data_IF_513142790184
#
_entry.id   IF_513142790184
#
_cell.length_a   1.000
_cell.length_b   1.000
_cell.length_c   1.000
_cell.angle_alpha   90.00
_cell.angle_beta   90.00
_cell.angle_gamma   90.00
#
_symmetry.space_group_name_H-M   'P 1'
#
loop_
_entity.id
_entity.type
_entity.pdbx_description
1 polymer ?
#
# COMPACT_ATOMS: atom_id res chain seq x y z
N UNK A 1 8.42 14.40 46.42
CA UNK A 1 8.00 14.26 44.97
C UNK A 1 7.28 15.22 44.08
N UNK A 2 6.48 16.06 44.33
CA UNK A 2 5.68 17.39 44.27
C UNK A 2 6.71 18.50 43.68
N UNK A 3 7.73 19.01 44.20
CA UNK A 3 8.53 19.99 44.15
C UNK A 3 9.43 19.82 43.26
N UNK A 4 9.74 18.40 41.86
CA UNK A 4 10.79 18.62 40.99
C UNK A 4 9.74 18.77 39.85
N UNK A 5 8.24 19.06 39.57
CA UNK A 5 8.08 18.67 38.24
C UNK A 5 7.09 20.32 37.98
N UNK A 6 7.15 21.22 39.15
CA UNK A 6 6.70 22.48 39.21
C UNK A 6 7.36 23.52 39.18
N UNK A 7 8.77 23.42 38.76
CA UNK A 7 9.68 24.50 38.97
C UNK A 7 9.95 24.51 37.11
N UNK A 8 10.24 23.90 36.30
CA UNK A 8 10.54 24.05 34.70
C UNK A 8 9.33 24.60 33.95
N UNK A 9 8.51 24.43 34.87
CA UNK A 9 7.11 24.88 34.18
C UNK A 9 6.62 26.45 34.14
N UNK A 10 7.02 26.82 35.47
CA UNK A 10 7.17 28.57 35.28
C UNK A 10 7.97 29.33 35.36
N UNK A 11 9.39 28.60 34.93
CA UNK A 11 10.41 28.70 34.17
C UNK A 11 9.66 29.26 32.46
N UNK A 12 9.03 28.56 31.88
CA UNK A 12 8.83 28.72 30.88
C UNK A 12 7.59 29.44 30.37
N UNK A 13 6.83 30.15 31.41
CA UNK A 13 5.97 30.86 31.84
C UNK A 13 6.32 31.92 31.96
N UNK A 14 7.12 32.37 32.54
CA UNK A 14 7.97 33.26 33.13
C UNK A 14 9.05 34.05 31.60
N UNK A 15 9.28 32.66 30.59
CA UNK A 15 10.28 33.38 29.24
C UNK A 15 8.95 34.04 28.15
N UNK A 16 7.74 33.34 28.36
CA UNK A 16 6.83 33.64 27.53
C UNK A 16 5.86 35.61 27.36
N UNK A 17 6.08 35.96 29.11
CA UNK A 17 5.50 37.23 29.24
C UNK A 17 7.12 38.26 28.69
N UNK A 18 8.03 37.66 28.82
CA UNK A 18 9.64 38.61 28.26
C UNK A 18 9.42 38.74 26.91
N UNK A 19 8.45 38.03 26.18
CA UNK A 19 8.64 37.61 24.81
C UNK A 19 7.36 39.06 24.34
N UNK A 20 5.95 38.81 24.86
CA UNK A 20 5.29 39.78 24.57
C UNK A 20 5.73 40.95 24.79
N UNK A 21 6.30 41.53 25.81
CA UNK A 21 6.51 42.51 25.85
C UNK A 21 7.47 43.29 25.06
N UNK A 22 8.65 42.66 24.65
CA UNK A 22 9.45 42.66 23.18
C UNK A 22 8.56 43.40 22.19
N UNK A 23 7.52 42.72 21.47
CA UNK A 23 6.94 42.23 20.39
C UNK A 23 5.74 43.83 20.18
N UNK A 24 5.09 44.25 21.67
CA UNK A 24 4.20 45.62 21.82
C UNK A 24 4.83 46.81 20.86
N UNK A 25 6.02 47.32 20.53
CA UNK A 25 6.45 48.11 19.77
C UNK A 25 6.39 48.36 17.84
N UNK A 26 6.18 47.01 17.72
CA UNK A 26 6.29 46.83 16.16
C UNK A 26 4.97 46.86 15.53
N UNK A 27 3.59 47.13 16.29
CA UNK A 27 2.55 46.81 15.84
C UNK A 27 1.38 47.84 16.01
N UNK A 28 2.43 48.98 16.18
CA UNK A 28 1.70 50.78 16.31
C UNK A 28 1.87 50.85 14.71
N UNK A 29 2.49 50.78 13.77
CA UNK A 29 3.20 51.29 12.55
C UNK A 29 2.57 51.19 11.46
N UNK A 30 1.66 50.21 11.01
CA UNK A 30 1.27 49.55 9.26
C UNK A 30 0.36 49.28 9.53
N UNK A 31 -0.71 49.96 8.79
CA UNK A 31 -2.18 49.22 8.09
C UNK A 31 -3.29 48.27 9.13
N UNK A 32 -4.25 49.10 8.45
CA UNK A 32 -5.83 48.51 9.30
C UNK A 32 -6.23 47.46 8.71
N UNK A 33 -5.47 46.33 9.56
CA UNK A 33 -5.57 44.96 9.93
C UNK A 33 -5.76 44.47 10.96
N UNK A 34 -5.76 44.59 12.16
CA UNK A 34 -5.51 44.54 13.42
C UNK A 34 -7.06 43.54 14.13
N UNK A 35 -8.06 43.10 13.53
CA UNK A 35 -9.00 42.41 13.95
C UNK A 35 -8.51 40.84 13.14
N UNK A 36 -7.79 40.55 12.39
CA UNK A 36 -7.59 39.39 11.90
C UNK A 36 -6.19 38.25 12.57
N UNK A 37 -5.26 39.39 12.49
CA UNK A 37 -4.26 39.11 13.23
C UNK A 37 -4.30 38.58 14.67
N UNK A 38 -5.16 39.46 15.28
CA UNK A 38 -5.79 38.59 16.82
C UNK A 38 -6.34 37.43 16.65
N UNK A 39 -7.30 36.85 15.72
CA UNK A 39 -8.10 35.80 15.86
C UNK A 39 -7.17 34.40 15.20
N UNK A 40 -6.29 34.87 14.64
CA UNK A 40 -5.10 33.76 13.96
C UNK A 40 -4.14 33.56 15.38
N UNK A 41 -3.78 34.41 16.10
CA UNK A 41 -3.13 34.28 17.04
C UNK A 41 -3.64 33.37 18.01
N UNK A 42 -4.90 33.91 18.76
CA UNK A 42 -5.34 33.08 19.94
C UNK A 42 -5.90 31.07 19.55
N UNK A 43 -6.41 31.42 17.60
CA UNK A 43 -6.29 29.98 17.27
C UNK A 43 -5.19 29.09 17.93
N UNK A 44 -4.28 29.71 17.41
CA UNK A 44 -2.77 28.81 17.18
C UNK A 44 -2.39 28.75 18.73
N UNK A 45 -2.82 29.39 20.04
CA UNK A 45 -2.20 28.99 21.32
C UNK A 45 -3.43 28.27 22.07
N UNK A 46 -4.90 28.38 21.53
CA UNK A 46 -5.79 27.83 22.26
C UNK A 46 -5.35 26.00 21.30
N UNK A 47 -4.87 25.86 20.14
CA UNK A 47 -4.70 24.57 20.11
C UNK A 47 -3.31 23.73 20.57
N UNK A 48 -2.56 24.93 20.38
CA UNK A 48 -1.19 24.06 21.11
C UNK A 48 -1.36 23.96 22.73
N UNK A 49 -2.65 24.33 23.54
CA UNK A 49 -2.93 24.12 24.93
C UNK A 49 -3.88 22.93 24.93
N UNK A 50 -4.89 22.57 23.53
CA UNK A 50 -5.89 21.26 23.88
C UNK A 50 -4.54 20.30 23.74
N UNK A 51 -3.51 20.19 23.11
CA UNK A 51 -2.10 19.08 22.14
C UNK A 51 -1.71 18.86 23.91
N UNK A 52 -0.98 19.58 24.26
CA UNK A 52 -0.51 19.91 25.90
C UNK A 52 -1.43 18.88 27.09
N UNK A 53 -2.58 19.32 27.00
CA UNK A 53 -4.02 18.20 27.85
C UNK A 53 -4.11 17.01 27.22
N UNK A 54 -3.89 16.76 25.96
CA UNK A 54 -4.09 15.23 25.49
C UNK A 54 -2.98 14.31 25.81
N UNK A 55 -1.67 15.11 25.76
CA UNK A 55 -0.71 14.04 26.61
C UNK A 55 -0.86 13.82 27.80
N UNK A 56 -1.15 14.57 28.52
CA UNK A 56 -1.52 14.36 29.72
C UNK A 56 -2.13 13.64 30.83
N UNK A 57 -3.25 13.36 29.71
CA UNK A 57 -4.47 12.55 29.91
C UNK A 57 -4.22 10.96 30.07
N UNK A 58 -3.53 10.29 28.94
CA UNK A 58 -3.65 9.10 28.42
C UNK A 58 -2.34 8.15 29.58
N UNK A 59 -1.70 8.64 30.63
CA UNK A 59 -0.95 8.46 31.90
C UNK A 59 -1.74 7.33 32.96
N UNK A 60 -3.40 7.83 33.21
CA UNK A 60 -4.04 6.83 34.42
C UNK A 60 -4.88 5.64 33.98
N UNK A 61 -4.65 4.83 33.57
CA UNK A 61 -5.41 3.50 33.40
C UNK A 61 -4.38 2.25 33.68
N UNK A 62 -4.70 1.38 34.71
CA UNK A 62 -4.47 0.29 34.57
C UNK A 62 -3.74 -0.34 35.86
N UNK A 63 -3.96 -0.53 37.20
CA UNK A 63 -3.40 -1.07 37.68
C UNK A 63 -3.54 -2.76 37.65
N UNK A 64 -2.71 -4.17 37.19
CA UNK A 64 -2.77 -5.28 37.34
C UNK A 64 -3.08 -6.17 38.87
N UNK A 65 -4.39 -6.36 38.66
CA UNK A 65 -4.32 -7.50 39.76
C UNK A 65 -3.76 -8.71 39.68
N UNK A 66 -3.05 -9.25 40.81
CA UNK A 66 -2.32 -9.90 41.19
C UNK A 66 -2.95 -11.19 41.00
N UNK A 67 -2.29 -12.43 39.91
CA UNK A 67 -2.52 -13.69 40.59
C UNK A 67 -2.22 -14.49 39.09
N UNK A 68 -0.74 -15.06 38.57
CA UNK A 68 -0.36 -15.88 37.96
C UNK A 68 1.07 -16.30 38.15
N UNK A 69 1.73 -17.30 38.79
CA UNK A 69 2.99 -17.46 38.69
C UNK A 69 3.14 -18.56 37.37
N UNK A 70 4.30 -17.61 36.51
CA UNK A 70 4.75 -18.17 35.15
C UNK A 70 5.92 -18.05 35.12
N UNK A 71 6.87 -19.19 35.25
CA UNK A 71 8.20 -19.11 35.20
C UNK A 71 9.32 -18.62 34.38
N UNK A 72 9.85 -17.71 34.99
CA UNK A 72 10.77 -16.60 34.62
C UNK A 72 12.27 -17.36 33.68
N UNK A 73 11.92 -17.41 32.66
CA UNK A 73 12.72 -16.93 31.51
C UNK A 73 12.92 -16.54 30.34
N UNK A 74 11.69 -15.44 29.82
CA UNK A 74 11.95 -14.79 28.52
C UNK A 74 11.08 -13.55 28.85
N UNK A 75 11.86 -12.48 29.33
CA UNK A 75 10.91 -10.73 29.80
C UNK A 75 12.10 -9.98 29.42
N UNK A 76 12.91 -9.97 29.05
CA UNK A 76 14.08 -8.70 29.74
C UNK A 76 14.27 -8.22 27.79
N UNK A 77 13.49 -7.96 27.28
CA UNK A 77 13.59 -7.77 25.60
C UNK A 77 12.67 -6.31 24.83
N UNK A 78 11.42 -5.94 25.59
CA UNK A 78 10.54 -5.26 24.97
C UNK A 78 10.67 -3.81 25.73
N UNK A 79 10.51 -3.35 26.98
CA UNK A 79 10.32 -2.12 27.46
C UNK A 79 11.00 -0.68 26.93
N UNK A 80 12.23 -0.66 26.46
CA UNK A 80 13.45 0.29 26.54
C UNK A 80 13.27 0.69 24.99
N UNK A 81 12.80 -0.03 24.24
CA UNK A 81 12.45 0.46 22.45
C UNK A 81 11.44 1.46 21.85
N UNK A 82 10.02 1.20 22.93
CA UNK A 82 9.24 1.83 22.62
C UNK A 82 8.92 3.17 23.53
N UNK A 83 9.62 3.68 24.14
CA UNK A 83 9.56 5.28 24.53
C UNK A 83 10.32 5.77 23.38
N UNK A 84 11.36 5.72 23.20
CA UNK A 84 12.48 6.54 21.72
C UNK A 84 11.85 6.50 20.54
N UNK A 85 10.58 6.12 20.35
CA UNK A 85 10.02 5.86 18.98
C UNK A 85 8.87 6.85 19.27
N UNK A 86 8.09 7.22 20.38
CA UNK A 86 7.42 8.37 20.60
C UNK A 86 8.08 9.70 20.58
N UNK A 87 9.43 9.79 20.92
CA UNK A 87 9.72 11.43 20.90
C UNK A 87 10.55 11.77 19.67
N UNK A 88 10.74 10.70 18.47
CA UNK A 88 11.24 10.88 17.49
C UNK A 88 9.82 11.04 16.84
N UNK A 89 8.65 10.63 16.28
CA UNK A 89 7.20 10.75 15.87
C UNK A 89 7.16 12.09 16.55
N UNK A 90 7.05 12.48 17.59
CA UNK A 90 6.62 13.57 18.21
C UNK A 90 7.36 14.96 17.62
N UNK A 91 8.56 14.72 17.48
CA UNK A 91 9.30 15.62 16.84
C UNK A 91 9.27 16.24 15.41
N UNK A 92 8.67 15.01 14.69
CA UNK A 92 8.60 15.61 13.36
C UNK A 92 7.70 15.94 12.99
N UNK A 93 6.09 15.49 13.40
CA UNK A 93 4.92 16.06 13.51
C UNK A 93 5.14 17.50 14.31
N UNK A 94 5.89 17.97 14.69
CA UNK A 94 6.23 19.54 15.56
C UNK A 94 6.84 20.58 14.46
N UNK A 95 7.71 19.45 13.59
CA UNK A 95 8.52 20.74 12.52
C UNK A 95 7.39 20.73 11.39
N UNK A 96 7.37 19.38 11.12
CA UNK A 96 6.28 19.91 9.55
C UNK A 96 5.09 20.46 9.84
N UNK A 97 4.43 20.72 11.28
CA UNK A 97 3.29 21.28 11.86
C UNK A 97 4.31 23.11 11.17
N UNK A 98 4.92 23.00 12.04
CA UNK A 98 6.05 24.64 11.89
C UNK A 98 6.17 25.17 10.33
N UNK A 99 6.68 24.16 9.56
CA UNK A 99 7.08 24.60 8.58
C UNK A 99 5.69 25.00 7.02
N UNK A 100 4.78 24.41 7.24
CA UNK A 100 3.29 24.04 6.85
C UNK A 100 2.98 25.83 7.07
N UNK A 101 2.50 25.89 8.68
CA UNK A 101 2.32 27.74 9.00
C UNK A 101 3.40 28.68 8.73
N UNK A 102 4.38 28.53 8.26
CA UNK A 102 5.55 29.40 7.88
C UNK A 102 4.95 29.77 6.25
N UNK A 103 4.54 28.25 5.44
CA UNK A 103 4.33 28.32 3.86
C UNK A 103 3.30 29.04 3.71
N UNK A 104 2.18 29.14 4.27
CA UNK A 104 1.07 29.70 3.96
C UNK A 104 1.31 30.94 4.54
N UNK A 105 1.71 31.16 5.17
CA UNK A 105 1.41 33.12 6.45
C UNK A 105 2.53 33.37 4.80
N UNK A 106 3.60 33.26 4.45
CA UNK A 106 5.07 33.62 3.41
C UNK A 106 3.94 33.63 2.30
N UNK A 107 3.62 32.71 1.84
CA UNK A 107 2.89 32.53 -0.15
C UNK A 107 1.84 33.75 -0.21
N UNK A 108 0.63 33.79 0.83
CA UNK A 108 -0.07 34.96 0.55
C UNK A 108 0.35 36.36 0.49
N UNK A 109 1.20 37.05 0.88
CA UNK A 109 2.23 37.95 0.90
C UNK A 109 3.13 38.31 -0.51
N UNK A 110 2.84 37.47 -1.20
CA UNK A 110 3.49 37.69 -2.32
C UNK A 110 2.95 37.58 -4.21
N UNK A 111 1.56 37.01 -3.77
CA UNK A 111 0.66 37.12 -4.70
C UNK A 111 -0.30 37.89 -5.01
N UNK A 112 -0.21 38.73 -4.50
CA UNK A 112 -0.96 40.50 -4.70
C UNK A 112 -0.45 41.20 -5.77
N UNK A 113 -0.86 40.92 -6.95
CA UNK A 113 -0.64 41.86 -7.93
C UNK A 113 0.19 41.55 -9.53
N UNK A 114 -1.08 40.86 -10.25
CA UNK A 114 -1.02 40.80 -11.26
C UNK A 114 -2.29 40.92 -12.36
N UNK A 115 -2.20 42.27 -12.61
CA UNK A 115 -3.81 42.79 -12.98
C UNK A 115 -3.60 41.88 -14.65
N UNK A 116 -5.15 41.09 -14.12
CA UNK A 116 -5.78 40.64 -15.55
C UNK A 116 -6.59 41.81 -16.40
N UNK A 117 -5.87 42.66 -16.95
CA UNK A 117 -6.72 43.56 -18.11
C UNK A 117 -6.93 42.52 -19.33
N UNK A 118 -8.60 42.46 -19.53
CA UNK A 118 -9.41 42.39 -20.19
C UNK A 118 -8.36 41.67 -21.73
N UNK A 119 -9.56 40.35 -21.94
CA UNK A 119 -9.36 39.92 -23.18
C UNK A 119 -10.00 38.98 -23.02
N UNK A 120 -11.77 39.60 -23.60
CA UNK A 120 -12.53 39.19 -24.39
C UNK A 120 -12.98 38.90 -25.69
N UNK A 121 -11.79 38.13 -26.40
CA UNK A 121 -12.00 37.65 -27.47
C UNK A 121 -12.64 36.53 -28.03
N UNK A 122 -14.06 37.27 -28.59
CA UNK A 122 -14.54 36.51 -29.60
C UNK A 122 -14.77 35.15 -29.55
N UNK A 123 -14.98 33.82 -29.43
CA UNK A 123 -14.67 32.69 -30.49
C UNK A 123 -14.97 32.51 -31.74
N UNK A 124 -14.90 32.41 -32.83
CA UNK A 124 -15.40 32.15 -33.99
C UNK A 124 -16.39 30.95 -34.01
N UNK A 125 -17.55 31.45 -35.18
CA UNK A 125 -18.28 30.55 -35.20
C UNK A 125 -17.58 29.01 -35.78
N UNK A 126 -18.61 28.44 -35.29
CA UNK A 126 -17.73 26.37 -35.87
C UNK A 126 -18.18 26.14 -37.60
N UNK A 127 -16.79 25.90 -38.11
CA UNK A 127 -16.63 25.56 -39.54
C UNK A 127 -17.44 24.85 -39.72
N UNK A 128 -18.22 24.48 -40.86
CA UNK A 128 -19.28 23.98 -41.69
C UNK A 128 -17.89 22.57 -42.08
N UNK A 129 -18.64 21.91 -41.70
CA UNK A 129 -17.85 20.33 -41.59
C UNK A 129 -18.67 19.89 -43.34
N UNK A 130 -17.50 20.77 -44.67
CA UNK A 130 -17.29 20.42 -45.43
C UNK A 130 -17.01 18.87 -45.75
N UNK A 131 -17.88 18.19 -46.60
CA UNK A 131 -17.64 17.09 -47.65
C UNK A 131 -16.10 16.63 -47.36
N UNK A 132 -15.87 15.70 -46.80
CA UNK A 132 -14.53 14.72 -46.93
C UNK A 132 -15.07 14.10 -48.21
N UNK A 133 -14.31 13.81 -49.02
CA UNK A 133 -14.53 12.53 -50.50
C UNK A 133 -14.05 11.25 -49.74
N UNK A 134 -14.93 10.05 -49.80
CA UNK A 134 -15.25 8.88 -49.86
C UNK A 134 -13.70 8.29 -50.13
N UNK A 135 -13.15 7.98 -49.25
CA UNK A 135 -11.71 7.03 -48.89
C UNK A 135 -12.03 6.27 -50.61
N UNK A 136 -10.95 6.31 -51.07
CA UNK A 136 -11.03 5.08 -52.33
C UNK A 136 -11.52 3.72 -51.48
N UNK A 137 -12.08 2.67 -52.44
CA UNK A 137 -12.44 1.68 -52.15
C UNK A 137 -11.08 0.38 -52.34
N UNK A 138 -10.43 0.37 -51.19
CA UNK A 138 -9.40 -0.97 -51.34
C UNK A 138 -9.82 -2.12 -52.04
N UNK A 139 -9.35 -2.52 -53.27
CA UNK A 139 -9.76 -4.10 -53.70
C UNK A 139 -9.33 -4.68 -52.85
N UNK A 140 -9.77 -5.98 -52.58
CA UNK A 140 -9.36 -6.83 -51.99
C UNK A 140 -8.13 -7.24 -52.47
N UNK A 141 -7.15 -7.68 -51.16
CA UNK A 141 -5.64 -8.67 -51.83
C UNK A 141 -6.35 -9.36 -52.39
N UNK A 142 -5.36 -10.02 -53.08
CA UNK A 142 -5.70 -11.59 -53.67
C UNK A 142 -4.95 -12.30 -52.24
N UNK A 143 -5.71 -13.36 -52.46
CA UNK A 143 -5.74 -14.37 -51.37
C UNK A 143 -4.16 -15.04 -51.57
N UNK A 144 -3.28 -15.31 -50.22
CA UNK A 144 -2.08 -15.05 -50.44
C UNK A 144 -2.37 -16.73 -50.54
N UNK A 145 -1.48 -17.29 -51.71
CA UNK A 145 -0.81 -18.52 -52.05
C UNK A 145 -0.78 -19.49 -50.80
N UNK A 146 -1.39 -20.61 -51.10
CA UNK A 146 -1.57 -21.67 -49.90
C UNK A 146 0.23 -22.17 -49.30
N UNK A 147 0.54 -21.92 -48.23
CA UNK A 147 1.97 -21.81 -47.44
C UNK A 147 2.23 -23.99 -47.80
N UNK A 148 3.05 -23.66 -48.65
CA UNK A 148 3.58 -25.01 -48.70
C UNK A 148 4.39 -25.51 -47.43
N UNK A 149 3.37 -25.91 -46.41
CA UNK A 149 3.66 -26.43 -45.59
C UNK A 149 4.64 -27.57 -45.41
N UNK A 150 6.13 -27.99 -45.10
CA UNK A 150 6.80 -28.68 -44.97
C UNK A 150 6.23 -30.06 -44.24
N UNK A 151 6.04 -31.16 -44.44
CA UNK A 151 5.71 -32.38 -43.90
C UNK A 151 6.26 -32.73 -42.46
N UNK A 152 6.24 -31.55 -41.75
CA UNK A 152 7.16 -31.75 -40.22
C UNK A 152 6.54 -33.22 -39.74
N UNK A 153 7.23 -34.16 -39.34
CA UNK A 153 6.88 -35.01 -38.39
C UNK A 153 6.30 -34.79 -37.19
N UNK A 154 5.37 -35.75 -37.04
CA UNK A 154 4.48 -35.31 -35.67
C UNK A 154 5.55 -35.33 -34.62
N UNK A 155 5.65 -34.00 -33.51
CA UNK A 155 6.63 -34.18 -32.39
C UNK A 155 6.78 -35.34 -31.71
N UNK A 156 7.24 -36.58 -31.24
CA UNK A 156 7.94 -37.53 -30.54
C UNK A 156 7.57 -36.67 -28.80
N UNK A 157 7.01 -35.83 -28.77
CA UNK A 157 6.88 -35.05 -27.58
C UNK A 157 7.76 -35.97 -26.27
N UNK A 158 8.47 -35.20 -25.26
CA UNK A 158 8.57 -35.84 -24.18
C UNK A 158 7.36 -36.50 -23.37
N UNK A 159 7.54 -37.92 -22.93
CA UNK A 159 6.72 -38.81 -22.51
C UNK A 159 6.02 -37.86 -21.03
N UNK A 160 4.21 -37.64 -20.92
CA UNK A 160 3.87 -36.88 -20.55
C UNK A 160 4.44 -36.96 -18.77
N UNK A 161 4.74 -35.67 -18.87
CA UNK A 161 5.17 -35.66 -16.95
C UNK A 161 4.46 -36.39 -16.24
N UNK A 162 4.41 -37.17 -15.10
CA UNK A 162 3.71 -38.00 -14.15
C UNK A 162 3.08 -37.07 -13.34
N UNK A 163 2.41 -37.12 -13.47
CA UNK A 163 0.91 -36.03 -12.55
C UNK A 163 1.42 -36.15 -11.03
N UNK A 164 1.31 -34.89 -10.77
CA UNK A 164 1.84 -34.62 -9.56
C UNK A 164 1.33 -35.02 -8.45
N UNK A 165 1.26 -35.45 -7.42
CA UNK A 165 0.65 -36.13 -6.10
C UNK A 165 -0.74 -35.26 -5.67
N UNK A 166 -1.89 -35.78 -5.55
CA UNK A 166 -2.88 -35.02 -5.11
C UNK A 166 -2.39 -34.10 -3.70
N UNK A 167 -3.16 -32.57 -4.01
CA UNK A 167 -2.71 -32.25 -2.57
C UNK A 167 -3.44 -32.74 -1.33
N UNK A 168 -2.74 -32.87 -0.31
CA UNK A 168 -2.84 -33.44 1.13
C UNK A 168 -4.35 -33.18 1.37
N UNK A 169 -5.27 -34.31 2.12
CA UNK A 169 -6.52 -34.55 2.43
C UNK A 169 -7.16 -34.44 3.57
N UNK A 170 -6.21 -33.31 4.47
CA UNK A 170 -6.14 -33.93 6.23
C UNK A 170 -6.68 -31.73 6.77
N UNK A 171 -7.09 -32.29 7.64
CA UNK A 171 -7.51 -30.43 8.68
C UNK A 171 -6.06 -29.88 8.79
N UNK A 172 -5.61 -28.98 8.33
CA UNK A 172 -4.88 -28.31 8.77
C UNK A 172 -4.45 -27.93 10.24
N UNK A 173 -3.58 -28.39 10.95
CA UNK A 173 -3.51 -28.16 12.34
C UNK A 173 -2.49 -26.61 12.16
N UNK A 174 -3.08 -25.73 12.67
CA UNK A 174 -1.91 -24.55 12.46
C UNK A 174 -2.19 -23.29 11.87
N UNK A 175 -3.12 -22.60 11.71
CA UNK A 175 -3.46 -21.67 10.90
C UNK A 175 -2.46 -20.43 11.40
N UNK A 176 -1.75 -19.88 10.73
CA UNK A 176 -1.33 -17.94 11.24
C UNK A 176 -1.16 -17.27 10.00
N UNK A 177 -1.52 -16.10 10.85
CA UNK A 177 -1.35 -15.12 9.22
C UNK A 177 0.13 -14.10 9.56
N UNK A 178 0.63 -14.06 8.17
CA UNK A 178 1.48 -12.98 8.26
C UNK A 178 1.61 -11.61 8.32
N UNK A 179 2.13 -11.04 8.50
CA UNK A 179 1.98 -8.86 8.27
C UNK A 179 1.19 -8.64 7.43
N UNK A 180 0.14 -8.20 6.97
CA UNK A 180 0.25 -7.36 5.72
C UNK A 180 1.17 -6.84 5.23
N UNK A 181 1.39 -6.48 4.46
CA UNK A 181 2.77 -5.79 3.71
C UNK A 181 1.89 -4.76 2.54
N UNK A 182 2.71 -3.62 2.22
CA UNK A 182 2.21 -3.12 0.65
C UNK A 182 2.11 -0.85 1.49
N UNK A 183 1.22 -0.66 1.12
CA UNK A 183 0.90 0.33 1.30
C UNK A 183 0.05 0.85 2.28
N UNK A 184 0.26 2.48 2.62
CA UNK A 184 -0.66 2.48 4.39
C UNK A 184 -2.01 3.00 3.94
N UNK A 185 -2.66 3.38 2.94
CA UNK A 185 -4.14 4.50 2.63
C UNK A 185 -4.91 3.81 2.36
N UNK A 186 -5.29 2.40 2.42
CA UNK A 186 -6.25 2.17 2.26
C UNK A 186 -6.95 1.37 3.62
N UNK A 187 -8.33 1.50 3.47
CA UNK A 187 -9.09 0.81 4.80
C UNK A 187 -10.10 0.04 4.56
N UNK A 188 -10.10 -0.77 3.43
CA UNK A 188 -11.01 -1.82 3.17
C UNK A 188 -10.52 -2.99 3.36
N UNK A 189 -10.91 -3.68 4.43
CA UNK A 189 -10.09 -5.29 4.38
C UNK A 189 -10.58 -5.77 3.47
N UNK A 190 -10.00 -7.14 3.08
CA UNK A 190 -10.34 -8.12 2.22
C UNK A 190 -9.83 -9.42 2.73
N UNK A 191 -10.52 -10.53 2.56
CA UNK A 191 -10.28 -11.76 2.93
C UNK A 191 -10.76 -12.89 1.82
N UNK A 192 -9.45 -14.21 1.72
CA UNK A 192 -9.63 -14.96 0.97
C UNK A 192 -9.31 -16.22 0.90
N UNK A 193 -9.58 -17.03 2.66
CA UNK A 193 -9.43 -18.47 2.77
C UNK A 193 -10.28 -19.81 2.26
N UNK A 194 -9.09 -20.86 2.08
CA UNK A 194 -9.88 -21.87 1.44
C UNK A 194 -10.27 -23.08 2.52
N UNK A 195 -10.74 -24.46 1.90
CA UNK A 195 -10.21 -25.37 2.78
C UNK A 195 -9.29 -26.20 2.71
N UNK A 196 -9.16 -27.06 3.58
CA UNK A 196 -8.20 -27.98 3.46
C UNK A 196 -7.64 -28.82 2.23
N UNK A 197 -6.42 -29.00 1.82
CA UNK A 197 -6.57 -29.59 0.16
C UNK A 197 -6.40 -28.70 -1.11
N UNK A 198 -6.79 -27.57 -0.75
CA UNK A 198 -6.99 -25.99 -1.93
C UNK A 198 -5.19 -25.53 -1.10
N UNK A 199 -4.45 -25.28 -2.55
CA UNK A 199 -3.24 -24.37 -2.54
C UNK A 199 -2.67 -23.19 -3.40
N UNK A 200 -2.72 -22.17 -2.75
CA UNK A 200 -1.93 -21.04 -3.79
C UNK A 200 -0.96 -21.35 -4.67
N UNK A 201 -1.12 -21.47 -5.81
CA UNK A 201 -0.80 -21.56 -6.97
C UNK A 201 -0.31 -20.49 -7.66
N UNK A 202 -0.86 -19.22 -7.66
CA UNK A 202 -0.37 -17.96 -8.42
C UNK A 202 -1.72 -17.02 -8.67
N UNK A 203 -1.49 -15.95 -9.74
CA UNK A 203 -2.31 -14.70 -9.30
C UNK A 203 -2.82 -14.44 -11.02
N UNK A 204 -3.54 -14.09 -10.89
CA UNK A 204 -3.97 -12.69 -12.20
C UNK A 204 -3.65 -11.56 -11.27
N UNK A 205 -2.73 -10.69 -11.54
CA UNK A 205 -2.51 -8.78 -11.67
C UNK A 205 -2.82 -8.43 -12.54
N UNK A 206 -3.32 -7.31 -12.40
CA UNK A 206 -3.73 -6.20 -13.25
C UNK A 206 -3.12 -4.46 -13.03
N UNK A 207 -2.14 -4.04 -13.49
CA UNK A 207 -1.53 -2.90 -13.51
C UNK A 207 -2.61 -1.46 -13.47
N UNK A 208 -2.63 -0.42 -12.51
CA UNK A 208 -2.97 0.70 -12.94
C UNK A 208 -1.80 2.02 -12.93
N UNK A 209 -1.97 3.10 -12.49
CA UNK A 209 -0.95 3.64 -12.16
C UNK A 209 -1.57 4.74 -11.34
N UNK A 210 -0.87 5.40 -10.36
CA UNK A 210 -1.25 6.78 -9.65
C UNK A 210 -0.37 7.70 -10.06
N UNK A 211 -0.14 8.89 -10.36
CA UNK A 211 0.45 9.99 -10.73
C UNK A 211 1.65 8.92 -11.83
N UNK A 212 2.97 9.12 -11.34
CA UNK A 212 3.78 8.29 -12.12
C UNK A 212 4.53 7.35 -12.16
N UNK A 213 3.62 6.48 -10.61
CA UNK A 213 3.73 5.24 -10.51
C UNK A 213 3.31 4.41 -10.52
N UNK A 214 3.26 2.83 -10.87
CA UNK A 214 2.70 1.50 -11.27
C UNK A 214 2.63 1.24 -10.14
N UNK A 215 1.05 0.64 -9.74
CA UNK A 215 0.35 0.26 -8.98
C UNK A 215 -0.28 -1.24 -9.34
N UNK A 216 -0.35 -2.05 -8.23
CA UNK A 216 -1.12 -3.22 -8.39
C UNK A 216 -2.86 -3.39 -8.31
N UNK A 217 -3.26 -2.92 -9.33
CA UNK A 217 -4.54 -2.31 -8.83
C UNK A 217 -5.68 -3.71 -9.02
N UNK A 218 -5.14 -4.75 -9.28
CA UNK A 218 -6.14 -6.29 -9.47
C UNK A 218 -5.38 -6.91 -8.80
N UNK A 219 -6.00 -7.76 -8.02
CA UNK A 219 -5.44 -9.44 -7.68
C UNK A 219 -6.39 -10.43 -7.61
N UNK A 220 -6.43 -11.41 -8.46
CA UNK A 220 -7.17 -12.79 -8.59
C UNK A 220 -6.48 -13.90 -7.82
N UNK A 221 -6.79 -14.60 -7.03
CA UNK A 221 -5.85 -15.32 -6.77
C UNK A 221 -6.01 -16.70 -7.56
N UNK A 222 -4.97 -17.28 -8.01
CA UNK A 222 -4.92 -19.03 -8.80
C UNK A 222 -4.99 -20.13 -7.85
N UNK A 223 -6.05 -20.76 -7.51
CA UNK A 223 -5.85 -22.19 -6.63
C UNK A 223 -5.64 -23.35 -7.22
N UNK A 224 -4.86 -24.52 -6.70
CA UNK A 224 -5.11 -25.80 -7.13
C UNK A 224 -6.18 -26.50 -6.10
N UNK A 225 -7.16 -26.80 -6.82
CA UNK A 225 -8.18 -27.84 -5.79
C UNK A 225 -7.64 -29.43 -6.40
N UNK A 226 -8.33 -30.70 -5.86
CA UNK A 226 -8.22 -31.96 -5.93
C UNK A 226 -8.93 -31.79 -7.45
N UNK A 227 -9.98 -31.29 -8.36
CA UNK A 227 -10.55 -30.81 -9.48
C UNK A 227 -9.85 -30.25 -10.49
N UNK A 228 -8.70 -29.91 -10.06
CA UNK A 228 -7.47 -28.52 -10.93
C UNK A 228 -7.85 -27.13 -10.88
N UNK A 229 -7.21 -26.24 -11.58
CA UNK A 229 -7.15 -25.12 -11.16
C UNK A 229 -8.39 -24.32 -11.02
N UNK A 230 -8.77 -23.46 -10.04
CA UNK A 230 -9.54 -22.64 -10.01
C UNK A 230 -9.70 -21.05 -9.50
N UNK A 231 -9.78 -20.10 -10.05
CA UNK A 231 -9.74 -19.06 -9.85
C UNK A 231 -10.70 -18.47 -8.76
N UNK A 232 -10.14 -17.42 -7.66
CA UNK A 232 -10.57 -16.99 -6.18
C UNK A 232 -11.08 -16.24 -6.73
N UNK A 233 -11.85 -15.07 -5.70
CA UNK A 233 -12.23 -13.72 -5.76
C UNK A 233 -11.40 -12.76 -6.72
N UNK A 234 -11.95 -12.21 -7.70
CA UNK A 234 -10.80 -10.65 -7.50
C UNK A 234 -11.51 -9.39 -6.75
N UNK A 235 -10.27 -9.04 -6.33
CA UNK A 235 -9.83 -8.40 -5.64
C UNK A 235 -9.04 -6.55 -6.40
N UNK A 236 -10.24 -5.92 -6.42
CA UNK A 236 -9.67 -4.47 -6.36
C UNK A 236 -10.49 -3.99 -8.66
N UNK A 237 -10.17 -3.45 -9.09
CA UNK A 237 -10.47 -3.00 -10.68
C UNK A 237 -9.56 -3.33 -11.68
N UNK A 238 -10.20 -4.56 -12.72
CA UNK A 238 -9.68 -4.77 -13.34
C UNK A 238 -9.33 -3.61 -14.54
N UNK A 239 -8.08 -4.06 -14.65
CA UNK A 239 -7.41 -2.67 -15.93
C UNK A 239 -6.81 -3.41 -16.64
N UNK A 240 -6.46 -3.94 -17.83
CA UNK A 240 -5.87 -4.18 -18.96
C UNK A 240 -4.48 -3.50 -19.02
N UNK A 241 -3.81 -3.99 -19.38
CA UNK A 241 -3.53 -5.63 -19.38
C UNK A 241 -3.54 -6.24 -17.79
N UNK A 242 -4.08 -7.66 -18.13
CA UNK A 242 -3.81 -8.46 -16.90
C UNK A 242 -2.78 -9.76 -17.16
N UNK A 243 -1.71 -10.10 -16.24
CA UNK A 243 -0.99 -10.73 -16.82
C UNK A 243 -0.99 -11.91 -15.56
N UNK A 244 -0.96 -13.25 -16.03
CA UNK A 244 -1.10 -14.44 -15.12
C UNK A 244 0.22 -14.94 -14.95
N UNK A 245 0.37 -15.00 -13.52
CA UNK A 245 0.97 -15.17 -12.58
C UNK A 245 1.73 -16.72 -12.18
N UNK A 246 1.69 -18.04 -12.82
CA UNK A 246 1.45 -19.21 -12.28
C UNK A 246 2.48 -20.01 -12.26
N UNK A 247 2.65 -20.75 -10.84
CA UNK A 247 3.96 -21.45 -10.68
C UNK A 247 3.77 -22.89 -11.66
N UNK A 248 4.65 -23.64 -11.93
CA UNK A 248 5.12 -24.58 -12.43
C UNK A 248 4.47 -25.76 -11.58
N UNK A 249 4.17 -26.63 -12.79
CA UNK A 249 3.55 -28.21 -12.24
C UNK A 249 4.51 -29.01 -10.96
N UNK A 250 3.58 -28.82 -9.92
CA UNK A 250 4.17 -29.43 -9.04
C UNK A 250 4.43 -28.23 -7.81
N UNK A 251 4.56 -27.22 -8.27
CA UNK A 251 5.17 -26.35 -6.92
C UNK A 251 4.09 -25.47 -6.53
N UNK A 252 4.43 -24.50 -6.00
CA UNK A 252 3.32 -23.55 -5.02
C UNK A 252 3.81 -22.76 -4.83
N UNK A 253 3.03 -21.43 -4.53
CA UNK A 253 2.90 -20.32 -4.22
C UNK A 253 3.76 -20.36 -2.03
N UNK A 254 5.15 -20.19 -2.01
CA UNK A 254 5.59 -20.22 -0.71
C UNK A 254 5.92 -18.97 -0.27
N UNK A 255 6.50 -17.82 -0.76
CA UNK A 255 6.03 -16.69 -0.35
C UNK A 255 6.16 -15.77 -1.03
N UNK A 256 6.00 -14.20 -0.72
CA UNK A 256 5.85 -13.28 -1.46
C UNK A 256 6.94 -12.14 -1.22
N UNK A 257 7.16 -11.40 -1.64
CA UNK A 257 7.91 -10.05 -1.40
C UNK A 257 7.25 -8.98 -2.06
N UNK A 258 6.88 -7.66 -1.62
CA UNK A 258 6.30 -6.74 -2.04
C UNK A 258 6.51 -5.17 -1.83
N UNK A 259 6.65 -4.24 -2.60
CA UNK A 259 6.91 -3.04 -2.70
C UNK A 259 5.89 -2.17 -2.61
N UNK A 260 5.86 -1.22 -1.75
CA UNK A 260 4.68 -0.33 -1.33
C UNK A 260 4.88 1.15 -1.23
N UNK A 261 4.12 1.78 -1.06
CA UNK A 261 4.16 3.28 -0.50
C UNK A 261 2.71 3.98 0.06
N UNK A 262 1.78 4.41 -0.63
CA UNK A 262 0.91 4.68 -0.82
C UNK A 262 -0.57 3.36 -0.92
N UNK A 263 -0.41 2.76 -1.83
CA UNK A 263 -0.57 1.38 -2.72
C UNK A 263 0.64 0.32 -2.62
N UNK A 264 -0.03 -0.70 -3.30
CA UNK A 264 0.80 -2.06 -3.45
C UNK A 264 0.91 -1.84 -4.74
N UNK A 265 2.53 -1.13 -4.51
CA UNK A 265 2.97 -0.52 -6.16
C UNK A 265 4.24 -1.99 -6.96
N UNK A 266 4.54 -2.97 -6.02
CA UNK A 266 5.19 -4.26 -6.78
C UNK A 266 5.12 -4.98 -6.30
N UNK A 267 5.07 -6.54 -7.03
CA UNK A 267 5.01 -7.82 -5.88
C UNK A 267 6.11 -8.74 -6.73
N UNK A 268 6.59 -9.77 -6.18
CA UNK A 268 7.18 -11.17 -6.68
C UNK A 268 7.23 -12.14 -5.80
N UNK A 269 6.84 -13.34 -6.46
CA UNK A 269 6.59 -14.79 -5.67
C UNK A 269 7.59 -15.24 -5.50
N UNK A 270 7.93 -16.17 -4.65
CA UNK A 270 8.81 -17.14 -4.41
C UNK A 270 7.55 -18.74 -4.60
N UNK A 271 8.30 -19.49 -5.57
CA UNK A 271 7.67 -20.73 -6.01
C UNK A 271 8.55 -21.59 -5.08
N UNK A 272 7.90 -22.84 -4.65
CA UNK A 272 8.63 -23.42 -3.82
C UNK A 272 7.61 -25.29 -4.35
N UNK A 273 7.94 -26.24 -4.53
CA UNK A 273 8.24 -27.34 -4.59
C UNK A 273 7.23 -27.89 -3.89
N UNK A 274 6.42 -28.66 -4.04
CA UNK A 274 4.85 -28.86 -3.39
C UNK A 274 5.76 -30.72 -2.82
N UNK A 275 5.57 -30.81 -1.69
CA UNK A 275 5.97 -31.96 -1.28
C UNK A 275 4.40 -32.65 -0.20
N UNK A 276 4.62 -34.12 0.26
CA UNK A 276 3.04 -34.76 0.73
C UNK A 276 2.60 -33.40 1.81
N UNK A 277 3.51 -33.05 3.02
CA UNK A 277 2.77 -31.99 4.23
C UNK A 277 3.38 -30.91 4.32
N UNK A 278 4.17 -30.48 3.45
CA UNK A 278 4.61 -29.07 2.89
C UNK A 278 5.15 -29.06 1.86
N UNK A 279 5.74 -27.24 1.97
CA UNK A 279 6.54 -27.13 0.35
C UNK A 279 7.94 -27.28 1.00
N UNK A 280 8.75 -27.44 -0.27
CA UNK A 280 10.25 -28.31 -0.07
C UNK A 280 10.86 -26.65 -0.08
N UNK A 281 11.77 -26.30 0.80
CA UNK A 281 12.31 -24.86 0.63
C UNK A 281 13.62 -24.81 -0.16
N UNK A 282 13.81 -26.28 -0.31
CA UNK A 282 15.20 -26.74 -1.00
C UNK A 282 15.02 -26.39 -2.65
N UNK A 283 14.27 -26.64 -3.27
CA UNK A 283 13.51 -26.53 -4.05
C UNK A 283 13.05 -25.71 -4.71
N UNK A 284 13.19 -24.54 -4.89
CA UNK A 284 12.38 -23.13 -4.97
C UNK A 284 13.04 -21.89 -6.21
N UNK A 285 12.14 -21.53 -6.54
CA UNK A 285 12.54 -20.07 -7.65
C UNK A 285 11.67 -19.00 -7.89
N UNK A 286 12.30 -18.37 -7.92
CA UNK A 286 11.69 -16.92 -7.86
C UNK A 286 10.72 -16.59 -9.42
N UNK A 287 9.40 -15.74 -9.46
CA UNK A 287 8.89 -14.84 -10.48
C UNK A 287 9.76 -13.82 -11.20
N UNK A 288 9.16 -13.56 -11.86
CA UNK A 288 9.35 -11.88 -12.54
C UNK A 288 8.67 -11.17 -10.87
N UNK A 289 9.87 -9.85 -11.32
CA UNK A 289 9.06 -8.78 -10.60
C UNK A 289 8.15 -7.75 -11.09
N UNK A 290 6.63 -7.96 -10.86
CA UNK A 290 5.31 -7.08 -11.27
C UNK A 290 4.97 -5.92 -10.96
N UNK A 291 5.12 -4.71 -11.65
CA UNK A 291 4.76 -3.45 -10.63
C UNK A 291 5.91 -2.76 -10.81
N UNK A 292 5.80 -1.38 -10.07
CA UNK A 292 6.57 -0.26 -10.24
C UNK A 292 8.25 -0.43 -9.99
N UNK A 293 9.47 -0.90 -11.49
CA UNK A 293 10.12 -1.20 -11.46
C UNK A 293 11.39 -0.59 -10.27
N UNK A 294 11.56 0.62 -10.28
CA UNK A 294 12.12 1.64 -9.54
C UNK A 294 12.36 1.07 -7.61
N UNK A 295 11.11 0.28 -7.15
CA UNK A 295 10.98 -0.80 -6.16
C UNK A 295 11.34 -2.27 -6.48
N UNK A 296 11.91 -2.69 -7.34
CA UNK A 296 12.13 -4.13 -7.24
C UNK A 296 13.54 -4.00 -6.28
N UNK A 297 12.94 -5.02 -4.96
CA UNK A 297 14.03 -5.04 -3.95
C UNK A 297 15.30 -5.70 -4.50
N UNK A 298 16.51 -5.79 -3.89
CA UNK A 298 17.80 -6.70 -4.07
C UNK A 298 17.17 -8.15 -4.51
N UNK A 299 17.92 -8.73 -5.51
CA UNK A 299 17.91 -10.25 -5.46
C UNK A 299 17.98 -11.15 -4.48
N UNK A 300 18.29 -11.06 -3.37
CA UNK A 300 18.73 -11.35 -2.14
C UNK A 300 17.60 -11.37 -0.70
N UNK A 301 16.88 -10.11 -0.79
CA UNK A 301 15.52 -9.97 -0.37
C UNK A 301 14.27 -10.53 -0.24
N UNK A 302 14.29 -11.39 -1.23
CA UNK A 302 13.12 -11.98 -1.91
C UNK A 302 13.04 -13.31 -0.60
N UNK A 303 12.39 -13.38 0.50
CA UNK A 303 12.51 -14.26 1.70
C UNK A 303 11.33 -15.03 1.14
N UNK A 304 11.92 -16.42 1.00
CA UNK A 304 10.87 -17.35 1.24
C UNK A 304 10.50 -17.92 2.18
N UNK A 305 9.05 -18.37 2.38
CA UNK A 305 8.52 -18.14 3.56
C UNK A 305 9.36 -20.32 4.26
N UNK A 306 8.74 -20.17 5.39
CA UNK A 306 9.43 -21.81 6.20
C UNK A 306 8.99 -22.97 5.10
N UNK A 307 7.98 -22.77 4.44
CA UNK A 307 7.52 -23.87 3.83
C UNK A 307 6.10 -24.34 4.22
N UNK A 308 5.11 -23.34 5.13
CA UNK A 308 3.98 -24.12 5.57
C UNK A 308 3.69 -23.21 3.75
N UNK A 309 2.15 -24.27 3.65
CA UNK A 309 1.04 -23.74 2.73
C UNK A 309 0.54 -22.89 3.01
N UNK A 310 0.13 -22.14 1.75
CA UNK A 310 -1.00 -21.22 1.70
C UNK A 310 -1.86 -21.07 1.71
N UNK A 311 -3.15 -20.88 2.65
CA UNK A 311 -4.36 -21.28 2.08
C UNK A 311 -5.52 -20.25 2.09
N UNK A 312 -4.78 -18.95 2.36
CA UNK A 312 -5.87 -17.87 1.98
C UNK A 312 -4.96 -16.52 2.14
N UNK A 313 -5.43 -15.61 1.95
CA UNK A 313 -4.75 -14.15 1.34
C UNK A 313 -5.97 -13.42 2.44
N UNK A 314 -5.16 -12.23 2.46
CA UNK A 314 -6.14 -11.12 3.11
C UNK A 314 -5.46 -10.05 3.18
N UNK A 315 -5.80 -8.74 3.65
CA UNK A 315 -5.49 -6.98 3.40
C UNK A 315 -6.01 -6.39 3.22
N UNK A 316 -5.70 -5.09 2.48
CA UNK A 316 -6.29 -3.50 2.55
C UNK A 316 -6.58 -3.36 1.40
N UNK A 317 -7.63 -2.92 0.49
CA UNK A 317 -7.75 -2.45 -0.41
C UNK A 317 -8.93 -1.12 -0.20
N UNK A 318 -8.30 -0.30 -1.46
CA UNK A 318 -9.21 1.20 -1.18
C UNK A 318 -10.72 0.81 -1.50
N UNK A 319 -11.78 2.19 -1.36
CA UNK A 319 -12.89 1.87 -1.70
C UNK A 319 -12.84 1.96 -3.19
N UNK A 320 -13.92 1.07 -3.85
CA UNK A 320 -14.30 1.07 -5.20
C UNK A 320 -15.28 2.54 -4.73
N UNK A 321 -15.49 3.52 -5.40
CA UNK A 321 -16.51 4.09 -5.37
C UNK A 321 -17.08 4.26 -6.48
N UNK A 322 -17.19 2.99 -7.34
CA UNK A 322 -17.65 2.90 -8.89
C UNK A 322 -18.04 4.09 -10.29
N UNK A 323 -17.74 3.48 -11.17
CA UNK A 323 -17.26 4.79 -12.11
C UNK A 323 -15.79 4.13 -13.21
N UNK A 324 -15.99 4.75 -14.49
CA UNK A 324 -15.05 4.58 -15.41
C UNK A 324 -14.21 5.27 -15.69
N UNK A 325 -13.72 6.39 -14.13
CA UNK A 325 -13.01 7.49 -13.63
C UNK A 325 -11.58 6.83 -13.20
N UNK A 326 -10.61 7.32 -13.42
CA UNK A 326 -8.93 7.28 -13.06
C UNK A 326 -9.17 7.73 -11.22
N UNK A 327 -9.69 7.20 -10.49
CA UNK A 327 -9.68 7.43 -9.01
C UNK A 327 -9.30 5.81 -8.33
N UNK A 328 -8.46 6.38 -7.02
CA UNK A 328 -7.90 4.74 -6.95
C UNK A 328 -9.19 3.62 -5.95
N UNK A 329 -10.02 4.01 -6.49
CA UNK A 329 -11.04 3.15 -6.94
C UNK A 329 -11.20 1.60 -6.68
N UNK A 330 -10.45 0.89 -5.38
CA UNK A 330 -10.57 -0.13 -5.10
C UNK A 330 -9.24 -1.09 -5.33
N UNK A 331 -7.89 -0.49 -5.53
CA UNK A 331 -6.76 -0.57 -5.83
C UNK A 331 -6.02 -1.28 -4.08
N UNK A 332 -5.17 -2.41 -4.95
CA UNK A 332 -4.80 -3.18 -3.67
C UNK A 332 -3.62 -2.30 -2.86
N UNK A 333 -3.64 -2.28 -1.50
CA UNK A 333 -2.44 -1.64 -0.62
C UNK A 333 -1.93 -2.59 -0.27
N UNK A 334 -2.35 -3.33 0.37
CA UNK A 334 -1.77 -4.48 1.50
C UNK A 334 -1.92 -5.95 0.95
N UNK A 335 -1.15 -6.58 1.24
CA UNK A 335 -1.50 -8.27 1.19
C UNK A 335 -0.37 -8.83 2.26
N UNK A 336 -1.23 -9.59 2.92
CA UNK A 336 -0.77 -11.12 3.63
C UNK A 336 -1.69 -12.21 3.42
N UNK A 337 -0.47 -13.47 3.64
CA UNK A 337 -0.38 -14.88 3.90
C UNK A 337 -1.30 -15.44 4.90
N UNK A 338 -1.82 -16.29 4.57
CA UNK A 338 -2.50 -17.51 5.56
C UNK A 338 -1.94 -18.19 5.40
N UNK A 339 -1.10 -19.07 6.15
CA UNK A 339 -0.28 -20.22 6.37
C UNK A 339 -0.81 -21.04 7.09
N UNK A 340 -0.64 -22.47 6.91
CA UNK A 340 -1.56 -23.35 7.06
C UNK A 340 -0.31 -24.39 7.43
N UNK A 341 0.04 -25.34 8.13
CA UNK A 341 1.18 -26.31 9.07
C UNK A 341 1.21 -26.32 10.37
N UNK A 342 1.52 -27.56 10.61
CA UNK A 342 1.77 -28.63 11.69
C UNK A 342 2.60 -27.66 12.43
N UNK A 343 2.44 -26.84 13.69
CA UNK A 343 2.92 -26.43 14.72
C UNK A 343 3.43 -28.04 15.30
#
# INVERSE_FOLDING_TARGET
MWRIVVGPLLALWGGAATIYGLMQPLAAGAYGGGQIAATVFAGCVCLIGLCLAGAGVLKLSASPTRGSRRPAREQFWDHESQNQSYLLIGGIVAAVAGLLLVGVTGGMLLLGGRDRATEQASSPPPASETDAPNPPRTTPLPAPPPDPRPNVPAPTGPAPTPLPPPPPSGPAPGRRETTPVGGAFANNNYRESRANGVMLIGFEIGFGKVFDTDIIAYLRPIWLTPTGEQFGEAYGRTQAPVVTVKAKNGYAIGGIVVAGGGALEGIGFTFMRRGENRLDTTDAYTSDWYGEQRRKPESGAMRSGDGSFVGGIFGKRFNDKGGNNYDDGGAIATIGLELWGKD
#
